data_IF_672824758016
#
_entry.id   IF_672824758016
#
_cell.length_a   1.000
_cell.length_b   1.000
_cell.length_c   1.000
_cell.angle_alpha   90.00
_cell.angle_beta   90.00
_cell.angle_gamma   90.00
#
_symmetry.space_group_name_H-M   'P 1'
#
loop_
_entity.id
_entity.type
_entity.pdbx_description
1 polymer ?
#
# COMPACT_ATOMS: atom_id res chain seq x y z
N UNK A 1 -6.95 -6.29 -12.58
CA UNK A 1 -6.74 -5.44 -11.57
C UNK A 1 -7.69 -5.88 -10.16
N UNK A 2 -6.92 -6.43 -8.97
CA UNK A 2 -7.19 -6.63 -7.98
C UNK A 2 -8.61 -5.83 -7.37
N UNK A 3 -10.03 -6.12 -7.28
CA UNK A 3 -10.69 -5.20 -6.43
C UNK A 3 -10.40 -4.51 -5.15
N UNK A 4 -10.43 -3.50 -4.69
CA UNK A 4 -10.46 -3.50 -3.21
C UNK A 4 -11.03 -4.18 -2.06
N UNK A 5 -11.18 -5.33 -1.70
CA UNK A 5 -11.87 -6.15 -1.68
C UNK A 5 -11.94 -6.23 0.27
N UNK A 6 -10.53 -5.66 0.41
CA UNK A 6 -10.63 -5.23 1.67
C UNK A 6 -11.43 -3.99 2.38
N UNK A 7 -11.90 -3.44 1.30
CA UNK A 7 -12.75 -1.87 2.01
C UNK A 7 -14.11 -2.18 2.21
N UNK A 8 -14.75 -3.04 1.29
CA UNK A 8 -15.94 -3.86 1.28
C UNK A 8 -16.29 -3.95 2.90
N UNK A 9 -14.79 -5.03 3.29
CA UNK A 9 -15.52 -5.42 4.74
C UNK A 9 -15.68 -4.01 5.99
N UNK A 10 -15.08 -2.92 5.40
CA UNK A 10 -14.96 -1.61 6.39
C UNK A 10 -15.99 -1.14 6.04
N UNK A 11 -16.94 -1.17 5.42
CA UNK A 11 -18.50 -0.84 5.25
C UNK A 11 -19.23 -1.24 5.88
N UNK A 12 -20.30 -0.90 6.15
CA UNK A 12 -21.91 -1.06 6.73
C UNK A 12 -22.39 -1.57 5.69
N UNK A 13 -22.69 -0.97 4.40
CA UNK A 13 -23.56 -1.29 3.23
C UNK A 13 -22.41 -2.02 2.34
N UNK A 14 -22.37 -3.22 1.54
CA UNK A 14 -21.88 -3.52 0.62
C UNK A 14 -22.36 -3.31 -0.85
N UNK A 15 -23.38 -3.08 -1.09
CA UNK A 15 -24.12 -2.39 -2.32
C UNK A 15 -23.75 -1.21 -2.43
N UNK A 16 -23.77 -0.26 -1.10
CA UNK A 16 -23.10 1.23 -1.26
C UNK A 16 -21.90 1.03 -1.96
N UNK A 17 -21.26 0.29 -1.00
CA UNK A 17 -19.76 0.33 -1.26
C UNK A 17 -18.99 0.10 -2.74
N UNK A 18 -19.79 -0.81 -3.06
CA UNK A 18 -19.35 -1.34 -4.41
C UNK A 18 -19.27 -0.03 -5.44
N UNK A 19 -20.94 0.06 -5.14
CA UNK A 19 -21.33 1.52 -6.03
C UNK A 19 -20.39 2.33 -5.98
N UNK A 20 -19.67 2.85 -5.01
CA UNK A 20 -18.69 3.90 -4.57
C UNK A 20 -17.32 3.54 -5.37
N UNK A 21 -16.84 2.21 -5.00
CA UNK A 21 -15.76 1.53 -5.51
C UNK A 21 -15.99 2.04 -7.46
N UNK A 22 -16.73 1.55 -7.87
CA UNK A 22 -16.98 1.11 -9.48
C UNK A 22 -17.02 2.84 -9.84
N UNK A 23 -17.70 3.99 -8.89
CA UNK A 23 -17.75 5.51 -9.43
C UNK A 23 -15.80 5.48 -9.63
N UNK A 24 -15.29 5.65 -8.42
CA UNK A 24 -14.15 5.77 -7.89
C UNK A 24 -13.25 5.02 -8.90
N UNK A 25 -13.58 4.07 -9.74
CA UNK A 25 -11.95 3.14 -10.31
C UNK A 25 -12.48 3.57 -11.89
N UNK A 26 -13.99 3.87 -12.33
CA UNK A 26 -14.44 4.10 -13.75
C UNK A 26 -13.29 5.33 -14.45
N UNK A 27 -12.71 6.57 -14.04
CA UNK A 27 -12.18 7.37 -14.50
C UNK A 27 -10.85 7.66 -13.57
N UNK A 28 -9.99 6.76 -12.57
CA UNK A 28 -8.76 6.95 -12.16
C UNK A 28 -7.95 5.97 -12.39
N UNK A 29 -6.64 6.56 -12.60
CA UNK A 29 -5.21 6.38 -12.23
C UNK A 29 -4.92 5.46 -10.87
N UNK A 30 -5.08 4.22 -10.97
CA UNK A 30 -4.01 3.81 -9.63
C UNK A 30 -2.63 3.76 -9.82
N UNK A 31 -2.01 3.97 -8.62
CA UNK A 31 -0.36 4.49 -8.69
C UNK A 31 -0.44 3.18 -7.15
N UNK A 32 0.27 1.99 -7.47
CA UNK A 32 0.35 1.16 -6.33
C UNK A 32 2.19 1.55 -5.86
N UNK A 33 2.19 1.77 -4.61
CA UNK A 33 3.56 2.04 -4.39
C UNK A 33 4.27 1.06 -3.39
N UNK A 34 5.11 0.71 -3.67
CA UNK A 34 5.66 -0.57 -2.96
C UNK A 34 7.00 0.23 -2.38
N UNK A 35 7.98 -0.54 -1.03
CA UNK A 35 9.23 0.01 -0.65
C UNK A 35 8.80 0.38 0.85
N UNK A 36 9.76 0.65 1.58
CA UNK A 36 10.19 1.24 3.32
C UNK A 36 9.32 2.16 3.20
N UNK A 37 8.72 2.31 4.81
CA UNK A 37 8.22 3.68 4.87
C UNK A 37 8.78 4.93 5.17
N UNK A 38 8.89 6.01 3.85
CA UNK A 38 9.49 7.19 4.45
C UNK A 38 9.58 7.42 5.55
N UNK A 39 9.00 7.43 6.56
CA UNK A 39 9.43 8.41 8.03
C UNK A 39 9.90 6.92 8.49
N UNK A 40 10.20 5.60 8.34
CA UNK A 40 11.37 4.94 8.40
C UNK A 40 12.74 5.13 8.29
N UNK A 41 12.90 5.70 7.41
CA UNK A 41 13.95 6.50 7.18
C UNK A 41 14.63 7.63 7.58
N UNK A 42 13.80 8.42 7.91
CA UNK A 42 13.81 10.11 8.08
C UNK A 42 13.70 9.85 9.85
N UNK A 43 13.15 8.62 10.71
CA UNK A 43 13.14 9.00 11.97
C UNK A 43 14.58 9.55 12.80
N UNK A 44 14.61 10.42 13.62
CA UNK A 44 15.43 10.88 14.09
C UNK A 44 15.72 9.73 14.75
N UNK A 45 17.21 9.37 15.14
CA UNK A 45 17.52 8.32 16.19
C UNK A 45 17.56 7.00 15.19
N UNK A 46 17.22 6.55 13.89
CA UNK A 46 17.56 5.71 12.66
C UNK A 46 18.13 5.93 11.60
N UNK A 47 19.37 7.20 11.67
CA UNK A 47 20.57 6.92 10.76
C UNK A 47 20.84 5.62 10.68
N UNK A 48 21.32 4.93 9.47
CA UNK A 48 21.40 3.60 9.24
C UNK A 48 21.05 2.35 9.97
N UNK A 49 19.69 1.98 9.35
CA UNK A 49 19.43 1.15 9.38
C UNK A 49 18.67 0.64 8.07
N UNK A 50 19.37 0.85 6.88
CA UNK A 50 19.27 -0.02 5.78
C UNK A 50 20.43 0.74 4.96
N UNK A 51 21.34 -0.57 4.40
CA UNK A 51 22.20 -0.49 4.09
C UNK A 51 22.96 -2.29 3.93
N UNK A 52 22.04 -3.22 4.15
CA UNK A 52 22.71 -4.67 4.39
C UNK A 52 21.98 -6.01 4.19
N UNK A 53 21.02 -5.89 3.60
CA UNK A 53 19.71 -6.85 3.30
C UNK A 53 20.10 -7.01 1.68
N UNK A 54 21.56 -7.11 1.24
CA UNK A 54 21.69 -7.79 0.00
C UNK A 54 22.82 -8.84 -0.27
N UNK A 55 23.21 -8.85 1.01
CA UNK A 55 24.65 -9.34 0.51
C UNK A 55 24.65 -11.15 2.02
N UNK A 56 23.46 -11.75 1.60
CA UNK A 56 23.44 -13.29 2.15
C UNK A 56 22.91 -13.97 1.09
N UNK A 57 22.86 -13.88 -0.33
CA UNK A 57 22.94 -14.70 -1.57
C UNK A 57 23.79 -15.37 -2.44
N UNK A 58 24.97 -15.58 -1.90
CA UNK A 58 26.42 -15.67 -2.68
C UNK A 58 27.33 -16.12 -1.81
N UNK A 59 27.47 -16.67 -1.13
CA UNK A 59 28.44 -17.92 -0.25
C UNK A 59 27.66 -18.93 0.37
#
# INVERSE_FOLDING_TARGET
MPLPIEWLSMTTDALLAQSAIDRLTSSAHTLVIEGPSYRQRTRPGRGAIDSSEGEVDAR
#
